data_IF_933225374254
#
_entry.id   IF_933225374254
#
_cell.length_a   1.000
_cell.length_b   1.000
_cell.length_c   1.000
_cell.angle_alpha   90.00
_cell.angle_beta   90.00
_cell.angle_gamma   90.00
#
_symmetry.space_group_name_H-M   'P 1'
#
loop_
_entity.id
_entity.type
_entity.pdbx_description
1 polymer ?
#
# COMPACT_ATOMS: atom_id res chain seq x y z
N UNK A 1 -4.74 13.25 -9.58
CA UNK A 1 -3.62 12.85 -9.30
C UNK A 1 -3.46 11.22 -8.99
N UNK A 2 -2.54 10.85 -9.22
CA UNK A 2 -2.06 9.52 -8.41
C UNK A 2 -1.65 9.71 -7.11
N UNK A 3 -1.31 8.47 -6.38
CA UNK A 3 -0.46 8.93 -4.84
C UNK A 3 1.43 8.96 -5.09
N UNK A 4 1.82 8.96 -4.03
CA UNK A 4 3.28 9.14 -3.54
C UNK A 4 3.65 7.73 -2.91
N UNK A 5 4.59 7.16 -3.22
CA UNK A 5 5.31 6.16 -3.15
C UNK A 5 7.07 6.44 -2.65
N UNK A 6 7.17 6.36 -0.80
CA UNK A 6 8.30 6.61 -0.59
C UNK A 6 8.81 5.26 0.21
N UNK A 7 9.83 4.44 -0.50
CA UNK A 7 10.30 3.43 0.40
C UNK A 7 9.22 2.28 0.68
N UNK A 8 8.82 2.46 1.79
CA UNK A 8 7.14 1.40 1.93
C UNK A 8 5.95 2.17 2.33
N UNK A 9 5.89 3.46 1.93
CA UNK A 9 4.97 3.83 2.42
C UNK A 9 4.14 4.24 1.17
N UNK A 10 3.21 4.63 0.90
CA UNK A 10 2.25 4.81 -0.34
C UNK A 10 1.27 6.17 0.78
N UNK A 11 1.56 7.24 -0.31
CA UNK A 11 0.59 8.50 0.32
C UNK A 11 -0.77 8.36 -0.78
N UNK A 12 -1.78 8.66 0.56
CA UNK A 12 -3.37 9.41 -0.90
C UNK A 12 -3.25 10.44 -1.18
N UNK A 13 -3.21 10.23 -2.33
CA UNK A 13 -2.98 11.65 -3.35
C UNK A 13 -4.45 12.88 -2.83
N UNK A 14 -5.47 12.89 -2.62
CA UNK A 14 -6.26 12.94 -2.12
C UNK A 14 -6.20 14.15 -0.87
N UNK A 15 -6.08 13.74 0.43
CA UNK A 15 -6.03 13.80 1.97
C UNK A 15 -5.05 13.65 2.65
N UNK A 16 -3.65 13.07 2.29
CA UNK A 16 -2.32 12.66 2.48
C UNK A 16 -2.36 11.68 3.44
N UNK A 17 -3.39 11.00 3.85
CA UNK A 17 -3.12 9.69 4.47
C UNK A 17 -2.44 8.86 3.82
N UNK A 18 -1.58 8.10 5.22
CA UNK A 18 -0.64 7.47 4.08
C UNK A 18 -0.87 6.21 4.95
N UNK A 19 -0.17 4.79 4.54
CA UNK A 19 -0.29 3.42 4.69
C UNK A 19 1.48 2.64 4.49
N UNK A 20 1.66 1.87 5.38
CA UNK A 20 2.48 1.12 5.14
C UNK A 20 2.35 -0.64 4.39
N UNK A 21 3.18 -0.35 2.92
CA UNK A 21 2.73 -1.33 1.83
C UNK A 21 2.73 -2.80 2.79
N UNK A 22 3.26 -2.94 3.63
CA UNK A 22 4.07 -4.30 4.02
C UNK A 22 3.04 -5.35 4.80
N UNK A 23 2.09 -4.28 5.65
CA UNK A 23 0.92 -4.89 6.23
C UNK A 23 -0.43 -4.39 6.31
N UNK A 24 -0.16 -2.56 5.47
CA UNK A 24 -1.57 -2.10 4.97
C UNK A 24 -2.13 -1.54 6.16
N UNK A 25 -1.09 -1.71 7.14
CA UNK A 25 -1.65 -0.14 8.70
C UNK A 25 -1.79 1.18 8.18
N UNK A 26 -2.59 1.95 8.63
CA UNK A 26 -2.20 3.28 9.00
C UNK A 26 -1.40 3.84 9.38
N UNK A 27 -0.43 5.14 8.65
CA UNK A 27 0.89 5.54 9.30
C UNK A 27 0.53 7.24 9.38
N UNK A 28 -0.39 7.85 8.96
CA UNK A 28 -0.95 9.32 8.53
C UNK A 28 -2.10 9.45 8.91
N UNK A 29 -2.60 10.27 9.58
CA UNK A 29 -4.19 10.52 9.14
C UNK A 29 -4.42 11.51 7.57
N UNK A 30 -5.68 11.26 7.59
CA UNK A 30 -7.13 10.80 8.19
C UNK A 30 -7.39 9.45 8.42
N UNK A 31 -6.22 8.26 7.28
CA UNK A 31 -6.34 6.82 7.36
C UNK A 31 -6.55 6.37 8.78
N UNK A 32 -7.61 5.62 8.83
CA UNK A 32 -7.86 5.13 10.23
C UNK A 32 -8.25 3.69 9.83
N UNK A 33 -8.60 2.80 9.18
CA UNK A 33 -8.79 1.47 8.50
C UNK A 33 -7.85 0.99 8.29
N UNK A 34 -6.46 0.07 8.01
CA UNK A 34 -6.22 -0.88 7.75
C UNK A 34 -6.66 -1.47 6.11
N UNK A 35 -5.26 -1.22 4.85
CA UNK A 35 -5.97 -2.03 3.42
C UNK A 35 -5.66 -3.34 3.24
N UNK A 36 -6.54 -4.00 2.90
CA UNK A 36 -6.74 -5.30 2.26
C UNK A 36 -5.18 -5.43 1.72
N UNK A 37 -4.13 -6.37 2.65
CA UNK A 37 -2.67 -6.87 2.31
C UNK A 37 -3.23 -8.10 1.02
N UNK A 38 -2.28 -8.68 -0.24
CA UNK A 38 -2.55 -9.64 -0.58
C UNK A 38 -1.02 -10.17 -0.46
N UNK A 39 -1.13 -11.39 -0.36
CA UNK A 39 0.25 -12.67 -0.66
C UNK A 39 0.93 -12.40 -1.57
N UNK A 40 1.96 -11.88 -2.30
CA UNK A 40 2.66 -12.08 -3.29
C UNK A 40 3.81 -12.70 -3.78
N UNK A 41 4.12 -13.03 -4.64
CA UNK A 41 5.21 -13.78 -5.39
C UNK A 41 5.90 -13.47 -6.68
N UNK A 42 7.03 -13.77 -6.80
CA UNK A 42 7.64 -13.46 -8.18
C UNK A 42 8.41 -14.72 -8.74
N UNK A 43 7.38 -15.63 -9.86
CA UNK A 43 7.08 -16.75 -10.35
C UNK A 43 7.32 -16.35 -12.00
N UNK A 44 8.69 -16.72 -12.84
CA UNK A 44 9.01 -16.75 -13.88
C UNK A 44 8.99 -15.16 -14.31
N UNK A 45 9.43 -14.39 -13.59
CA UNK A 45 9.64 -13.06 -14.39
C UNK A 45 8.28 -12.33 -13.61
N UNK A 46 7.00 -12.79 -13.55
CA UNK A 46 5.79 -12.31 -13.07
C UNK A 46 5.79 -12.08 -12.13
N UNK A 47 5.39 -10.97 -11.39
CA UNK A 47 4.53 -10.63 -10.59
C UNK A 47 2.95 -11.15 -9.89
N UNK A 48 2.99 -11.86 -9.29
CA UNK A 48 1.54 -12.93 -8.58
C UNK A 48 0.93 -12.52 -7.26
N UNK A 49 -0.12 -12.21 -7.39
CA UNK A 49 -1.58 -12.03 -6.31
C UNK A 49 -1.68 -13.50 -5.76
N UNK A 50 -2.31 -13.82 -4.76
CA UNK A 50 -3.30 -14.60 -4.02
C UNK A 50 -4.52 -13.91 -3.67
N UNK A 51 -5.38 -14.16 -4.44
CA UNK A 51 -7.09 -13.32 -4.19
C UNK A 51 -7.75 -14.02 -3.12
#
# INVERSE_FOLDING_TARGET
>A
CDGYFDGHVIECPLHQGAFDVRDGRPIAPPATRPMKTFETRVQDGVVQIRV
#
